data_IF_281876066672
#
_entry.id   IF_281876066672
#
_cell.length_a   1.000
_cell.length_b   1.000
_cell.length_c   1.000
_cell.angle_alpha   90.00
_cell.angle_beta   90.00
_cell.angle_gamma   90.00
#
_symmetry.space_group_name_H-M   'P 1'
#
loop_
_entity.id
_entity.type
_entity.pdbx_description
1 polymer ?
#
# COMPACT_ATOMS: atom_id res chain seq x y z
N UNK A 1 10.70 -11.61 -3.72
CA UNK A 1 9.44 -11.63 -4.66
C UNK A 1 9.63 -10.06 -5.43
N UNK A 2 9.08 -10.30 -6.78
CA UNK A 2 8.65 -9.66 -7.26
C UNK A 2 7.68 -9.19 -7.95
N UNK A 3 7.21 -7.77 -7.45
CA UNK A 3 6.20 -7.02 -7.29
C UNK A 3 5.53 -6.89 -8.64
N UNK A 4 4.26 -7.33 -8.91
CA UNK A 4 3.51 -6.13 -9.74
C UNK A 4 3.53 -4.74 -10.01
N UNK A 5 3.81 -4.23 -11.32
CA UNK A 5 3.87 -2.76 -11.16
C UNK A 5 2.67 -2.05 -11.41
N UNK A 6 1.74 -1.58 -9.93
CA UNK A 6 0.18 -1.55 -9.75
C UNK A 6 0.53 -1.99 -8.62
N UNK A 7 -0.50 -0.69 -8.05
CA UNK A 7 -1.32 -0.98 -6.56
C UNK A 7 -2.87 -1.18 -6.35
N UNK A 8 -3.40 -2.02 -5.44
CA UNK A 8 -4.34 -2.12 -5.02
C UNK A 8 -4.74 -0.91 -3.83
N UNK A 9 -5.89 0.54 -4.28
CA UNK A 9 -5.74 1.20 -3.53
C UNK A 9 -6.67 1.09 -2.04
N UNK A 10 -6.93 0.94 -1.28
CA UNK A 10 -8.25 0.09 -0.17
C UNK A 10 -8.60 1.73 0.67
N UNK A 11 -9.93 2.05 0.36
CA UNK A 11 -10.23 3.07 1.65
C UNK A 11 -10.53 2.39 2.97
N UNK A 12 -9.72 2.59 4.10
CA UNK A 12 -10.23 2.26 5.48
C UNK A 12 -11.60 3.74 5.81
N UNK A 13 -11.80 2.98 7.11
CA UNK A 13 -12.57 4.12 8.13
C UNK A 13 -12.29 5.19 8.82
N UNK A 14 -11.10 5.13 8.82
CA UNK A 14 -10.06 6.22 9.85
C UNK A 14 -8.53 6.10 9.05
N UNK A 15 -8.27 7.21 9.07
CA UNK A 15 -6.45 7.22 8.94
C UNK A 15 -5.64 6.38 9.51
N UNK A 16 -4.78 5.67 8.27
CA UNK A 16 -3.80 4.98 8.74
C UNK A 16 -2.64 5.51 9.34
N UNK A 17 -2.38 4.56 10.63
CA UNK A 17 -1.05 5.07 11.29
C UNK A 17 0.54 4.24 10.94
N UNK A 18 1.48 4.36 10.32
CA UNK A 18 2.49 3.38 10.15
C UNK A 18 2.42 3.30 11.91
N UNK A 19 3.52 1.69 11.48
CA UNK A 19 3.68 1.24 12.95
C UNK A 19 5.12 1.84 13.15
N UNK A 20 6.20 2.04 14.54
CA UNK A 20 7.11 2.26 15.02
C UNK A 20 8.01 2.09 14.17
N UNK A 21 8.71 1.04 13.53
CA UNK A 21 9.21 0.18 13.06
C UNK A 21 8.74 0.34 11.52
N UNK A 22 9.41 0.73 10.50
CA UNK A 22 8.51 0.85 9.14
C UNK A 22 10.42 0.49 8.42
N UNK A 23 9.98 -0.45 6.90
CA UNK A 23 11.05 -0.36 6.07
C UNK A 23 10.89 1.38 5.82
N UNK A 24 12.03 1.68 5.03
CA UNK A 24 11.91 2.94 4.13
C UNK A 24 12.55 2.35 2.84
N UNK A 25 12.03 3.29 2.10
CA UNK A 25 12.55 3.47 0.49
C UNK A 25 13.06 4.66 0.65
N UNK A 26 14.25 5.12 -0.15
CA UNK A 26 14.24 7.01 0.25
C UNK A 26 13.85 6.79 -1.62
N UNK A 27 13.63 8.06 -2.06
CA UNK A 27 13.71 8.30 -3.57
C UNK A 27 14.59 8.11 -4.23
N UNK A 28 15.97 8.25 -3.76
CA UNK A 28 17.04 8.12 -4.35
C UNK A 28 17.27 6.74 -4.86
N UNK A 29 17.08 6.18 -3.90
CA UNK A 29 17.01 4.39 -3.79
C UNK A 29 16.81 4.19 -5.31
N UNK A 30 16.08 3.91 -5.56
CA UNK A 30 15.04 3.35 -6.65
C UNK A 30 15.14 4.77 -8.15
N UNK A 31 15.42 5.54 -7.95
CA UNK A 31 15.00 6.71 -8.97
C UNK A 31 14.00 7.20 -8.84
N UNK A 32 12.91 7.30 -8.13
CA UNK A 32 11.87 7.85 -8.07
C UNK A 32 11.80 9.44 -7.63
N UNK A 33 10.75 10.15 -7.59
CA UNK A 33 10.97 11.38 -7.24
C UNK A 33 10.20 11.71 -5.74
N UNK A 34 9.76 10.63 -4.80
CA UNK A 34 8.86 10.32 -3.87
C UNK A 34 9.58 9.02 -2.84
N UNK A 35 9.83 9.30 -1.48
CA UNK A 35 9.98 8.26 -0.70
C UNK A 35 8.86 7.56 -0.03
N UNK A 36 9.11 6.48 0.16
CA UNK A 36 8.25 5.20 0.59
C UNK A 36 8.36 4.81 1.70
N UNK A 37 7.39 4.45 2.67
CA UNK A 37 7.67 3.56 3.75
C UNK A 37 7.04 2.34 3.37
N UNK A 38 7.47 0.98 3.58
CA UNK A 38 6.84 -0.71 3.00
C UNK A 38 6.57 -0.86 4.47
N UNK A 39 5.42 -1.34 4.65
CA UNK A 39 5.00 -2.46 5.87
C UNK A 39 4.49 -3.69 5.29
N UNK A 40 5.31 -5.00 5.43
CA UNK A 40 4.86 -6.33 5.09
C UNK A 40 3.03 -6.68 5.99
N UNK A 41 2.23 -7.06 5.00
CA UNK A 41 1.20 -7.24 5.41
C UNK A 41 0.22 -8.56 4.61
N UNK A 42 -0.62 -9.01 4.81
CA UNK A 42 -1.18 -9.99 3.53
C UNK A 42 -2.86 -9.56 3.46
N UNK A 43 -2.96 -10.20 2.43
CA UNK A 43 -4.39 -9.77 1.89
C UNK A 43 -4.51 -11.39 0.63
N UNK A 44 -5.45 -11.79 1.07
CA UNK A 44 -6.46 -12.71 0.29
C UNK A 44 -4.95 -14.04 0.95
N UNK A 45 -4.67 -14.50 2.10
CA UNK A 45 -3.72 -15.55 2.44
C UNK A 45 -2.22 -14.64 1.76
N UNK A 46 -2.45 -13.86 1.15
CA UNK A 46 -1.09 -13.51 0.05
C UNK A 46 0.30 -12.78 0.83
N UNK A 47 1.53 -12.92 0.67
CA UNK A 47 2.24 -11.95 1.18
C UNK A 47 1.78 -10.64 0.43
N UNK A 48 2.35 -9.43 0.81
CA UNK A 48 2.08 -8.77 -0.02
C UNK A 48 2.85 -7.17 0.80
N UNK A 49 2.59 -5.69 0.37
CA UNK A 49 3.60 -4.66 1.02
C UNK A 49 2.12 -3.70 1.05
N UNK A 50 2.31 -3.08 2.39
CA UNK A 50 1.78 -1.66 2.05
C UNK A 50 2.39 -0.64 1.70
N UNK A 51 1.76 0.06 0.92
CA UNK A 51 3.06 1.49 0.77
C UNK A 51 2.22 2.51 0.78
N UNK A 52 3.09 3.69 1.73
CA UNK A 52 2.61 4.72 2.45
C UNK A 52 3.94 5.69 1.52
N UNK A 53 3.11 7.00 0.98
CA UNK A 53 4.54 7.74 0.52
C UNK A 53 4.79 9.22 1.40
N UNK A 54 5.56 9.43 1.54
CA UNK A 54 5.46 10.93 2.65
C UNK A 54 4.87 12.27 2.24
N UNK A 55 4.48 11.89 1.03
CA UNK A 55 3.17 12.72 0.85
C UNK A 55 1.83 12.81 1.45
N UNK A 56 1.46 11.37 0.85
CA UNK A 56 0.39 10.77 1.61
C UNK A 56 0.45 10.87 3.21
N UNK A 57 1.52 10.69 4.22
CA UNK A 57 1.84 10.61 5.74
C UNK A 57 1.07 11.95 5.73
N UNK A 58 2.28 12.95 5.00
CA UNK A 58 1.78 14.07 5.63
C UNK A 58 0.47 15.00 5.16
N UNK A 59 -0.77 14.30 4.79
CA UNK A 59 -1.69 14.61 3.77
C UNK A 59 -1.34 16.07 2.72
N UNK A 60 -0.50 15.62 2.30
CA UNK A 60 -0.13 16.33 0.76
C UNK A 60 -0.70 15.29 -0.15
N UNK A 61 -0.32 14.66 -0.60
CA UNK A 61 -0.65 13.86 -1.83
C UNK A 61 -1.94 13.32 -2.20
N UNK A 62 -2.12 12.32 -3.30
CA UNK A 62 -3.52 12.76 -4.37
C UNK A 62 -4.51 12.08 -3.34
N UNK A 63 -3.71 11.11 -2.28
CA UNK A 63 -5.18 10.33 -1.20
C UNK A 63 -4.81 10.54 -0.12
N UNK A 64 -6.28 10.75 0.23
CA UNK A 64 -6.43 10.84 1.57
C UNK A 64 -6.01 9.86 2.66
N UNK A 65 -5.44 10.29 3.84
CA UNK A 65 -4.67 9.97 4.86
C UNK A 65 -5.20 8.40 4.88
N UNK A 66 -6.47 7.92 4.71
CA UNK A 66 -7.04 6.55 4.98
C UNK A 66 -6.94 5.94 4.02
N UNK A 67 -6.63 6.36 2.65
CA UNK A 67 -5.86 5.30 1.59
C UNK A 67 -5.34 4.77 1.49
N UNK A 68 -4.83 3.47 1.81
CA UNK A 68 -3.87 2.74 1.31
C UNK A 68 -3.41 2.14 0.47
N UNK A 69 -2.29 1.69 -0.03
CA UNK A 69 -1.75 1.21 -1.38
C UNK A 69 -1.45 -0.13 -1.30
N UNK A 70 -1.54 -0.91 -1.18
CA UNK A 70 -1.03 -2.68 -1.64
C UNK A 70 -0.05 -3.07 -2.89
N UNK A 71 0.55 -3.45 -2.18
CA UNK A 71 1.49 -4.33 -3.95
C UNK A 71 2.13 -5.88 -3.09
N UNK A 72 1.59 -6.34 -4.46
CA UNK A 72 2.18 -8.10 -4.38
C UNK A 72 2.77 -8.49 -5.54
N UNK A 73 2.71 -9.73 -5.98
CA UNK A 73 3.19 -10.01 -7.24
C UNK A 73 2.53 -10.48 -8.29
N UNK A 74 0.98 -10.10 -7.93
CA UNK A 74 -0.23 -10.35 -9.26
C UNK A 74 -0.88 -8.92 -9.02
N UNK A 75 -1.83 -8.37 -9.85
CA UNK A 75 -2.79 -7.62 -10.06
C UNK A 75 -3.78 -8.14 -9.46
N UNK A 76 -3.97 -7.66 -8.09
CA UNK A 76 -5.40 -8.65 -7.05
C UNK A 76 -6.88 -7.91 -8.47
N UNK A 77 -7.03 -7.00 -8.59
CA UNK A 77 -8.22 -6.60 -8.92
C UNK A 77 -8.55 -7.70 -10.16
N UNK A 78 -7.57 -8.42 -11.08
CA UNK A 78 -8.00 -9.45 -12.15
C UNK A 78 -8.19 -11.00 -11.42
N UNK A 79 -6.82 -11.16 -10.23
CA UNK A 79 -6.70 -12.58 -9.77
C UNK A 79 -8.07 -12.86 -8.97
N UNK A 80 -8.77 -11.67 -8.34
CA UNK A 80 -9.98 -12.11 -7.09
C UNK A 80 -11.21 -10.98 -8.12
N UNK A 81 -11.23 -10.56 -9.45
CA UNK A 81 -12.00 -10.14 -9.42
C UNK A 81 -12.77 -8.85 -8.84
N UNK A 82 -11.83 -8.38 -8.45
CA UNK A 82 -12.03 -6.97 -7.54
C UNK A 82 -13.30 -5.52 -8.33
N UNK A 83 -13.86 -5.25 -7.90
CA UNK A 83 -14.80 -3.92 -8.38
C UNK A 83 -14.98 -2.90 -7.01
N UNK A 84 -15.27 -1.51 -7.40
CA UNK A 84 -14.58 -0.40 -6.52
C UNK A 84 -16.32 -0.78 -6.23
N UNK A 85 -15.58 -0.91 -4.47
CA UNK A 85 -16.92 -0.92 -3.63
C UNK A 85 -16.62 -2.25 -3.62
N UNK A 86 -15.79 -3.17 -3.22
CA UNK A 86 -15.46 -4.30 -3.09
C UNK A 86 -15.21 -4.01 -1.62
N UNK A 87 -14.99 -5.12 -0.65
CA UNK A 87 -14.64 -4.72 0.46
C UNK A 87 -13.39 -6.14 0.63
N UNK A 88 -12.48 -5.48 1.58
CA UNK A 88 -11.25 -6.86 1.78
C UNK A 88 -10.78 -6.59 2.84
N UNK A 89 -10.04 -7.47 2.96
CA UNK A 89 -9.23 -7.81 4.76
C UNK A 89 -8.00 -7.62 4.54
N UNK A 90 -7.37 -6.75 5.24
CA UNK A 90 -6.13 -6.83 5.09
C UNK A 90 -5.57 -6.87 5.99
N UNK A 91 -4.24 -7.65 6.85
CA UNK A 91 -3.63 -7.92 7.75
C UNK A 91 -2.48 -7.30 8.04
N UNK A 92 -2.47 -6.61 8.91
CA UNK A 92 -0.96 -5.65 8.78
C UNK A 92 -0.36 -5.81 10.86
N UNK A 93 0.42 -5.97 11.09
CA UNK A 93 1.20 -6.04 12.06
C UNK A 93 0.83 -4.98 13.22
#
# INVERSE_FOLDING_TARGET
MRLYPGTLNIELSVPYSLPPEVKRLEANEYGGSVSVSIVPCRIFDRRAFLLRTDQNEQGTGLHARNVIEIATDIRLRDAYQLKDGDWVDVEVP
#
